data_IF_625683260522
#
_entry.id   IF_625683260522
#
_cell.length_a   1.000
_cell.length_b   1.000
_cell.length_c   1.000
_cell.angle_alpha   90.00
_cell.angle_beta   90.00
_cell.angle_gamma   90.00
#
_symmetry.space_group_name_H-M   'P 1'
#
loop_
_entity.id
_entity.type
_entity.pdbx_description
1 polymer ?
#
# COMPACT_ATOMS: atom_id res chain seq x y z
N UNK A 1 -11.11 -8.91 -41.14
CA UNK A 1 -10.16 -8.56 -40.34
C UNK A 1 -10.72 -8.90 -38.60
N UNK A 2 -10.09 -9.35 -38.05
CA UNK A 2 -10.40 -10.00 -36.52
C UNK A 2 -9.49 -8.90 -35.66
N UNK A 3 -10.09 -7.77 -35.55
CA UNK A 3 -9.46 -6.49 -34.03
C UNK A 3 -9.02 -7.23 -33.38
N UNK A 4 -7.86 -6.64 -32.76
CA UNK A 4 -6.96 -7.37 -31.59
C UNK A 4 -7.21 -6.33 -31.25
N UNK A 5 -7.80 -6.75 -29.52
CA UNK A 5 -7.93 -6.16 -28.70
C UNK A 5 -7.21 -6.72 -27.88
N UNK A 6 -6.71 -5.76 -26.67
CA UNK A 6 -6.02 -5.96 -25.53
C UNK A 6 -6.36 -6.36 -24.26
N UNK A 7 -6.11 -8.27 -24.21
CA UNK A 7 -6.73 -9.23 -23.26
C UNK A 7 -5.75 -8.83 -21.87
N UNK A 8 -6.60 -9.41 -20.93
CA UNK A 8 -6.04 -9.70 -19.36
C UNK A 8 -5.25 -8.29 -19.28
N UNK A 9 -5.72 -7.27 -18.95
CA UNK A 9 -5.57 -6.32 -18.52
C UNK A 9 -5.94 -4.93 -17.30
N UNK A 10 -5.33 -5.00 -16.07
CA UNK A 10 -5.19 -4.30 -15.09
C UNK A 10 -5.36 -2.67 -15.37
N UNK A 11 -6.39 -2.13 -14.54
CA UNK A 11 -6.67 -0.52 -14.13
C UNK A 11 -5.39 -0.85 -13.25
N UNK A 12 -4.98 0.20 -13.17
CA UNK A 12 -4.36 0.84 -12.39
C UNK A 12 -4.51 2.60 -12.20
N UNK A 13 -4.75 3.14 -10.66
CA UNK A 13 -4.94 4.10 -10.36
C UNK A 13 -5.04 4.70 -8.95
N UNK A 14 -4.09 5.77 -8.52
CA UNK A 14 -3.81 6.55 -7.77
C UNK A 14 -4.05 8.08 -8.03
N UNK A 15 -3.56 8.68 -6.51
CA UNK A 15 -3.94 10.22 -6.84
C UNK A 15 -2.17 10.53 -6.21
N UNK A 16 -2.34 11.73 -7.37
CA UNK A 16 -0.81 12.26 -7.35
C UNK A 16 -0.83 13.77 -6.74
N UNK A 17 -0.22 14.06 -5.16
CA UNK A 17 -0.28 15.50 -5.12
C UNK A 17 0.46 16.27 -5.61
N UNK A 18 -0.39 17.51 -6.23
CA UNK A 18 0.07 18.98 -7.04
C UNK A 18 0.22 20.16 -6.06
N UNK A 19 1.08 20.98 -6.40
CA UNK A 19 1.63 22.45 -5.95
C UNK A 19 0.29 22.46 -6.65
N UNK A 20 -0.41 23.45 -5.26
CA UNK A 20 -1.88 24.60 -6.10
C UNK A 20 -0.89 25.48 -6.74
N UNK A 21 -1.08 25.53 -7.99
CA UNK A 21 -0.77 26.49 -9.08
C UNK A 21 -1.86 26.85 -9.86
N UNK A 22 -1.70 28.33 -10.22
CA UNK A 22 -3.05 28.73 -11.75
C UNK A 22 -1.76 28.93 -12.81
N UNK A 23 -2.11 28.18 -14.31
CA UNK A 23 -0.96 28.54 -15.14
C UNK A 23 -2.22 28.57 -16.68
N UNK A 24 -2.01 30.17 -17.14
CA UNK A 24 -2.39 30.67 -18.27
C UNK A 24 -1.60 29.79 -19.26
N UNK A 25 -2.55 28.78 -20.01
CA UNK A 25 -2.76 28.37 -21.16
C UNK A 25 -2.98 28.85 -22.59
N UNK A 26 -2.06 29.51 -23.23
CA UNK A 26 -1.98 30.69 -24.40
C UNK A 26 -2.47 30.12 -25.43
N UNK A 27 -2.36 28.59 -25.38
CA UNK A 27 -2.92 28.16 -26.99
C UNK A 27 -4.48 27.82 -26.87
N UNK A 28 -4.89 27.86 -25.84
CA UNK A 28 -6.20 27.92 -25.68
C UNK A 28 -6.78 28.38 -24.95
N UNK A 29 -6.55 29.34 -24.49
CA UNK A 29 -7.23 30.87 -24.09
C UNK A 29 -7.57 30.54 -22.53
N UNK A 30 -7.25 29.43 -22.18
CA UNK A 30 -7.71 28.91 -20.93
C UNK A 30 -6.54 28.87 -19.69
N UNK A 31 -7.36 29.23 -17.66
CA UNK A 31 -6.51 29.55 -17.36
C UNK A 31 -6.89 27.69 -16.50
N UNK A 32 -5.50 27.40 -16.39
CA UNK A 32 -5.66 25.98 -15.78
C UNK A 32 -5.07 25.98 -14.14
N UNK A 33 -4.94 24.67 -13.71
CA UNK A 33 -4.87 24.89 -11.92
C UNK A 33 -6.33 24.20 -11.15
N UNK A 34 -6.95 24.59 -11.52
CA UNK A 34 -8.45 24.78 -11.12
C UNK A 34 -9.15 23.07 -10.88
N UNK A 35 -9.75 23.01 -10.10
CA UNK A 35 -10.29 21.70 -10.61
C UNK A 35 -11.07 21.30 -11.47
N UNK A 36 -10.88 19.86 -12.33
CA UNK A 36 -11.59 19.65 -13.11
C UNK A 36 -11.94 17.62 -12.99
N UNK A 37 -13.32 18.17 -12.75
CA UNK A 37 -13.85 16.77 -13.22
C UNK A 37 -14.88 16.32 -14.43
N UNK A 38 -14.29 16.88 -15.30
CA UNK A 38 -14.82 16.74 -16.72
C UNK A 38 -16.38 16.95 -16.81
N UNK A 39 -16.94 16.79 -17.59
CA UNK A 39 -18.42 17.14 -17.70
C UNK A 39 -19.96 16.70 -16.80
N UNK A 40 -19.25 16.15 -15.82
CA UNK A 40 -20.07 15.25 -14.84
C UNK A 40 -20.41 16.49 -13.76
N UNK A 41 -19.82 17.41 -13.53
CA UNK A 41 -20.25 18.18 -12.13
C UNK A 41 -20.39 19.84 -12.82
N UNK A 42 -21.48 20.01 -12.49
CA UNK A 42 -22.32 21.55 -13.34
C UNK A 42 -21.62 22.87 -12.19
N UNK A 43 -20.68 22.11 -11.17
CA UNK A 43 -20.35 23.45 -10.04
C UNK A 43 -19.07 24.20 -11.27
N UNK A 44 -19.17 24.86 -11.54
CA UNK A 44 -18.30 26.19 -11.73
C UNK A 44 -17.49 26.66 -10.29
N UNK A 45 -16.79 25.68 -9.82
CA UNK A 45 -15.86 25.86 -8.16
C UNK A 45 -14.80 26.53 -8.60
N UNK A 46 -14.25 27.31 -8.54
CA UNK A 46 -12.99 28.37 -8.78
C UNK A 46 -11.53 27.57 -7.68
N UNK A 47 -12.24 26.18 -7.15
CA UNK A 47 -11.23 25.74 -6.04
C UNK A 47 -9.54 25.34 -6.89
N UNK A 48 -8.64 25.66 -6.09
CA UNK A 48 -7.33 24.93 -6.86
C UNK A 48 -7.67 23.51 -6.59
N UNK A 49 -6.93 23.19 -7.83
CA UNK A 49 -6.34 21.34 -7.63
C UNK A 49 -5.10 21.27 -6.69
N UNK A 50 -5.60 20.24 -5.98
CA UNK A 50 -4.41 19.87 -4.88
C UNK A 50 -3.98 18.21 -5.40
N UNK A 51 -4.46 17.33 -5.95
CA UNK A 51 -4.61 16.38 -6.71
C UNK A 51 -4.15 16.04 -8.34
N UNK A 52 -3.99 15.50 -8.66
CA UNK A 52 -4.09 14.62 -10.01
C UNK A 52 -4.38 13.32 -10.03
N UNK A 53 -5.78 12.78 -10.59
CA UNK A 53 -6.08 10.90 -10.83
C UNK A 53 -5.14 10.57 -11.81
N UNK A 54 -4.04 9.62 -11.46
CA UNK A 54 -3.39 8.96 -12.41
C UNK A 54 -3.78 7.83 -12.60
N UNK A 55 -4.78 7.10 -14.04
CA UNK A 55 -4.27 6.22 -14.37
C UNK A 55 -3.99 5.19 -15.39
N UNK A 56 -3.68 4.23 -15.57
CA UNK A 56 -2.62 3.41 -15.92
C UNK A 56 -3.35 1.76 -16.39
N UNK A 57 -3.10 1.72 -18.06
CA UNK A 57 -3.21 0.36 -17.95
C UNK A 57 -2.50 -0.68 -18.23
N UNK A 58 -1.89 -1.39 -17.77
CA UNK A 58 -1.44 -3.00 -18.10
C UNK A 58 -1.59 -3.69 -18.08
N UNK A 59 -1.64 -4.58 -19.56
CA UNK A 59 -1.12 -5.91 -19.30
C UNK A 59 -0.40 -6.84 -18.24
N UNK A 60 -1.41 -7.94 -18.04
CA UNK A 60 -0.81 -9.10 -17.84
C UNK A 60 -0.88 -10.63 -17.91
N UNK A 61 -0.15 -11.26 -18.13
CA UNK A 61 -0.30 -12.64 -18.32
C UNK A 61 -0.57 -13.25 -17.19
N UNK A 62 -2.02 -13.84 -17.19
CA UNK A 62 -2.51 -14.77 -16.24
C UNK A 62 -1.36 -15.97 -15.79
N UNK A 63 -1.16 -15.61 -14.11
CA UNK A 63 -0.75 -17.10 -13.48
C UNK A 63 -1.24 -17.10 -12.26
N UNK A 64 -2.65 -17.79 -12.71
CA UNK A 64 -3.62 -18.70 -11.76
C UNK A 64 -2.92 -17.72 -10.47
N UNK A 65 -4.09 -16.44 -10.06
CA UNK A 65 -4.29 -15.71 -8.87
C UNK A 65 -5.53 -15.99 -7.76
N UNK A 66 -5.99 -17.19 -8.48
CA UNK A 66 -7.50 -17.09 -8.00
C UNK A 66 -7.60 -19.12 -7.50
N UNK A 67 -6.97 -19.34 -6.36
CA UNK A 67 -7.14 -20.58 -5.83
C UNK A 67 -7.19 -20.58 -4.26
N UNK A 68 -8.25 -19.65 -3.52
CA UNK A 68 -8.10 -20.25 -2.15
C UNK A 68 -9.70 -19.61 -1.64
N UNK A 69 -10.09 -20.55 -0.59
CA UNK A 69 -11.65 -20.65 -0.51
C UNK A 69 -11.77 -19.23 1.16
N UNK A 70 -11.54 -17.92 0.54
CA UNK A 70 -11.72 -17.08 1.09
C UNK A 70 -13.01 -16.15 1.26
N UNK A 71 -13.49 -15.81 2.01
CA UNK A 71 -14.58 -15.43 2.53
C UNK A 71 -14.98 -13.65 1.98
N UNK A 72 -13.95 -13.33 1.32
CA UNK A 72 -13.73 -12.45 0.88
C UNK A 72 -13.98 -12.35 -0.68
N UNK A 73 -15.13 -11.61 -1.17
CA UNK A 73 -15.16 -11.25 -2.87
C UNK A 73 -15.24 -10.39 -3.10
N UNK A 74 -13.41 -9.76 -3.47
CA UNK A 74 -13.31 -8.80 -4.35
C UNK A 74 -13.55 -8.43 -5.57
N UNK A 75 -14.89 -8.28 -6.24
CA UNK A 75 -15.19 -8.55 -7.52
C UNK A 75 -16.66 -7.65 -7.99
N UNK A 76 -16.29 -6.97 -8.51
CA UNK A 76 -17.30 -6.47 -9.24
C UNK A 76 -17.88 -7.23 -10.68
N UNK A 77 -19.16 -7.33 -11.26
CA UNK A 77 -19.35 -7.81 -12.97
C UNK A 77 -19.31 -6.55 -13.54
N UNK A 78 -18.70 -7.20 -14.99
CA UNK A 78 -18.55 -5.73 -15.67
C UNK A 78 -19.98 -5.44 -16.29
N UNK A 79 -19.71 -4.27 -16.29
CA UNK A 79 -21.09 -3.39 -17.24
C UNK A 79 -21.93 -4.01 -18.70
N UNK A 80 -20.56 -4.12 -19.52
CA UNK A 80 -21.47 -4.52 -20.39
C UNK A 80 -20.75 -5.97 -21.20
N UNK A 81 -20.36 -6.57 -20.19
CA UNK A 81 -20.07 -8.19 -20.31
C UNK A 81 -20.49 -8.97 -18.81
N UNK A 82 -20.48 -9.86 -18.87
CA UNK A 82 -20.95 -10.55 -17.51
C UNK A 82 -19.82 -11.48 -17.11
N UNK A 83 -18.53 -10.50 -17.29
CA UNK A 83 -16.80 -10.76 -16.81
C UNK A 83 -16.88 -10.47 -15.52
N UNK A 84 -16.04 -10.65 -14.73
CA UNK A 84 -15.69 -10.34 -13.74
C UNK A 84 -14.33 -9.20 -13.28
N UNK A 85 -14.54 -7.85 -13.17
CA UNK A 85 -13.38 -7.03 -12.91
C UNK A 85 -12.78 -7.69 -11.16
N UNK A 86 -12.08 -7.89 -10.61
CA UNK A 86 -11.43 -8.14 -9.81
C UNK A 86 -10.80 -6.58 -9.05
N UNK A 87 -10.86 -6.36 -7.95
CA UNK A 87 -10.47 -5.36 -6.85
C UNK A 87 -9.66 -5.94 -6.10
N UNK A 88 -7.96 -5.28 -6.56
CA UNK A 88 -6.96 -5.14 -5.76
C UNK A 88 -6.25 -4.52 -5.23
N UNK A 89 -6.05 -4.70 -3.61
CA UNK A 89 -5.40 -3.43 -2.94
C UNK A 89 -4.20 -3.51 -3.26
N UNK A 90 -3.20 -2.67 -3.23
CA UNK A 90 -2.15 -2.18 -3.41
C UNK A 90 -1.12 -2.94 -2.35
N UNK A 91 -0.30 -4.19 -2.16
CA UNK A 91 0.10 -4.72 -1.72
C UNK A 91 1.65 -4.03 -0.36
N UNK A 92 2.94 -3.37 -1.21
CA UNK A 92 3.20 -2.36 -0.67
C UNK A 92 2.61 -1.65 0.28
N UNK A 93 1.30 -0.83 -0.04
CA UNK A 93 0.45 -0.23 0.77
C UNK A 93 -0.12 -0.75 1.97
N UNK A 94 -0.74 -2.05 1.95
CA UNK A 94 -1.40 -2.42 2.78
C UNK A 94 -0.34 -3.52 4.00
N UNK A 95 0.95 -3.67 3.51
CA UNK A 95 2.31 -3.71 4.74
C UNK A 95 2.84 -2.52 5.43
N UNK A 96 2.52 -1.52 4.69
CA UNK A 96 2.77 -0.13 5.60
C UNK A 96 1.50 0.06 6.86
N UNK A 97 0.35 -0.32 6.07
CA UNK A 97 -0.37 -0.11 7.50
C UNK A 97 -0.75 -1.13 8.30
N UNK A 98 -0.19 -2.26 7.81
CA UNK A 98 -0.11 -3.71 8.78
C UNK A 98 1.24 -3.25 10.15
N UNK A 99 1.96 -2.65 9.49
CA UNK A 99 3.14 -2.09 10.14
C UNK A 99 3.02 -0.76 11.07
N UNK A 100 1.95 -0.08 11.09
CA UNK A 100 1.36 0.91 11.84
C UNK A 100 1.05 0.75 12.39
N UNK A 101 -0.10 -0.16 12.39
CA UNK A 101 -1.29 -1.15 12.96
C UNK A 101 -0.47 -1.99 14.11
N UNK A 102 -0.04 -2.73 13.52
CA UNK A 102 1.25 -3.30 14.64
C UNK A 102 2.01 -2.23 16.38
N UNK A 103 2.51 -1.48 15.49
CA UNK A 103 2.95 -0.60 16.25
C UNK A 103 2.07 0.40 16.95
N UNK A 104 0.68 0.66 16.51
CA UNK A 104 -0.33 1.99 17.24
C UNK A 104 -1.11 1.39 17.39
N UNK A 105 -1.48 -0.01 17.36
CA UNK A 105 -2.87 -0.68 17.94
C UNK A 105 -2.54 -1.54 19.12
N UNK A 106 -3.45 -1.53 19.66
CA UNK A 106 -3.72 -3.14 20.44
C UNK A 106 -4.22 -4.11 19.85
N UNK A 107 -3.47 -4.62 19.22
CA UNK A 107 -3.53 -6.22 18.40
C UNK A 107 -4.00 -7.56 19.59
N UNK A 108 -5.08 -8.08 19.75
CA UNK A 108 -5.30 -9.15 19.93
C UNK A 108 -5.69 -10.78 18.95
N UNK A 109 -5.18 -11.68 19.17
CA UNK A 109 -5.31 -12.94 18.97
C UNK A 109 -6.37 -13.70 19.79
N UNK A 110 -7.25 -14.53 19.39
CA UNK A 110 -7.78 -15.50 20.23
C UNK A 110 -6.82 -14.81 21.86
N UNK A 111 -7.57 -14.14 22.41
CA UNK A 111 -7.19 -13.63 23.75
C UNK A 111 -6.08 -13.59 24.28
N UNK A 112 -4.62 -13.59 23.51
CA UNK A 112 -3.56 -12.80 23.33
C UNK A 112 -2.88 -11.93 22.90
N UNK A 113 -2.47 -10.91 23.72
CA UNK A 113 -2.17 -9.64 22.57
C UNK A 113 -0.90 -9.53 22.09
N UNK A 114 -0.89 -8.89 21.28
CA UNK A 114 0.19 -9.14 19.54
C UNK A 114 0.63 -7.60 20.05
N UNK A 115 1.64 -7.76 20.61
CA UNK A 115 2.94 -6.58 21.10
C UNK A 115 4.00 -6.35 20.53
N UNK A 116 3.97 -4.97 19.85
CA UNK A 116 5.19 -4.58 18.95
C UNK A 116 6.47 -4.47 20.14
N UNK A 117 6.52 -4.46 21.53
CA UNK A 117 7.78 -4.73 22.49
C UNK A 117 7.79 -5.19 22.37
N UNK A 118 7.71 -6.80 21.76
CA UNK A 118 8.97 -7.72 21.00
C UNK A 118 9.85 -7.25 20.64
N UNK A 119 9.79 -6.46 19.22
CA UNK A 119 10.54 -5.72 18.60
C UNK A 119 11.66 -5.00 18.74
N UNK A 120 11.09 -4.40 20.59
CA UNK A 120 12.18 -3.34 20.90
C UNK A 120 12.92 -3.78 21.57
N UNK A 121 12.30 -5.26 22.66
CA UNK A 121 13.05 -6.07 22.83
C UNK A 121 14.55 -6.65 22.27
N UNK A 122 14.07 -7.68 21.11
CA UNK A 122 14.59 -8.03 20.43
C UNK A 122 16.31 -6.97 19.65
N UNK A 123 15.88 -5.75 19.51
CA UNK A 123 16.94 -4.97 19.11
C UNK A 123 17.52 -4.35 20.29
N UNK A 124 17.11 -4.73 21.52
CA UNK A 124 17.70 -4.06 22.72
C UNK A 124 18.61 -4.96 22.97
N UNK A 125 18.11 -6.38 22.91
CA UNK A 125 18.95 -7.64 23.70
C UNK A 125 20.20 -7.81 22.48
N UNK A 126 19.62 -7.47 21.05
CA UNK A 126 21.20 -7.64 19.92
C UNK A 126 22.17 -6.41 19.92
N UNK A 127 21.77 -4.93 20.42
CA UNK A 127 22.98 -4.37 20.47
C UNK A 127 23.78 -4.72 21.80
N UNK A 128 22.55 -5.11 23.06
CA UNK A 128 23.62 -5.39 24.44
C UNK A 128 24.60 -6.49 24.07
N UNK A 129 24.10 -7.75 23.31
CA UNK A 129 25.13 -8.45 22.72
C UNK A 129 26.20 -8.41 21.70
N UNK A 130 25.89 -7.30 20.59
CA UNK A 130 26.55 -6.65 19.90
C UNK A 130 26.66 -7.37 18.67
N UNK A 131 25.29 -8.41 18.67
CA UNK A 131 25.15 -9.32 17.44
C UNK A 131 23.50 -9.22 17.42
N UNK A 132 23.81 -9.56 15.89
CA UNK A 132 22.27 -9.98 15.18
C UNK A 132 22.10 -11.23 15.08
N UNK A 133 20.51 -12.17 15.11
CA UNK A 133 20.36 -13.15 14.55
C UNK A 133 19.70 -13.11 13.29
N UNK A 134 20.68 -12.91 12.65
CA UNK A 134 20.55 -12.40 11.39
C UNK A 134 19.45 -11.72 10.10
N UNK A 135 18.90 -11.51 11.06
CA UNK A 135 17.07 -10.45 10.65
C UNK A 135 17.85 -9.08 10.16
N UNK A 136 17.60 -7.91 9.48
CA UNK A 136 17.80 -6.51 9.10
C UNK A 136 17.19 -5.28 10.30
N UNK A 137 16.85 -6.23 11.58
CA UNK A 137 16.38 -4.99 12.29
C UNK A 137 17.16 -4.13 12.38
N UNK A 138 17.00 -2.83 12.68
CA UNK A 138 17.88 -1.41 13.14
C UNK A 138 16.79 -0.07 13.94
N UNK A 139 17.64 0.84 14.63
CA UNK A 139 17.03 1.67 15.44
C UNK A 139 16.02 2.42 14.48
N UNK A 140 16.02 2.30 12.56
CA UNK A 140 15.27 2.85 12.17
C UNK A 140 14.04 2.04 11.71
N UNK A 141 13.98 0.81 12.17
CA UNK A 141 12.46 -0.08 12.15
C UNK A 141 11.78 0.49 13.85
N UNK A 142 12.24 0.67 14.53
CA UNK A 142 11.59 1.43 15.81
C UNK A 142 11.31 2.72 16.09
N UNK A 143 12.06 3.53 15.22
CA UNK A 143 11.92 5.16 14.64
C UNK A 143 11.30 5.13 13.46
N UNK A 144 10.53 4.35 13.22
CA UNK A 144 9.69 4.62 11.51
C UNK A 144 9.08 5.50 11.25
N UNK A 145 8.80 6.47 12.37
CA UNK A 145 7.89 7.78 12.11
C UNK A 145 8.02 8.29 10.94
N UNK A 146 9.55 9.01 11.31
CA UNK A 146 9.60 9.80 10.04
C UNK A 146 9.94 8.94 8.72
N UNK A 147 9.52 7.89 8.37
CA UNK A 147 9.83 6.92 7.39
C UNK A 147 8.44 5.86 7.13
N UNK A 148 7.83 6.38 7.55
CA UNK A 148 6.43 6.08 7.71
C UNK A 148 5.91 5.32 6.18
N UNK A 149 6.34 6.06 5.34
CA UNK A 149 5.90 5.68 3.61
C UNK A 149 7.30 4.21 3.53
N UNK A 150 8.60 3.85 4.05
CA UNK A 150 8.96 3.12 3.94
C UNK A 150 8.87 1.44 3.90
N UNK A 151 8.38 1.55 2.93
CA UNK A 151 7.79 -0.10 2.47
C UNK A 151 8.74 -0.89 2.93
N UNK A 152 10.10 -0.92 2.53
CA UNK A 152 11.22 -1.73 2.74
C UNK A 152 11.27 -1.57 4.51
N UNK A 153 11.12 -1.00 5.54
CA UNK A 153 11.39 -1.06 6.71
C UNK A 153 10.24 -1.56 7.24
N UNK A 154 9.05 -1.57 6.49
CA UNK A 154 7.47 -2.11 6.78
C UNK A 154 7.77 -3.43 6.62
N UNK A 155 8.36 -4.37 5.66
CA UNK A 155 8.58 -5.65 5.17
C UNK A 155 9.95 -6.12 6.42
N UNK A 156 10.24 -5.35 6.41
CA UNK A 156 11.64 -5.86 7.28
C UNK A 156 11.27 -6.26 8.98
N UNK A 157 10.68 -5.23 9.46
CA UNK A 157 10.01 -5.24 10.25
C UNK A 157 8.78 -6.90 10.94
N UNK A 158 8.61 -6.80 9.86
CA UNK A 158 7.16 -8.17 9.84
C UNK A 158 7.99 -9.52 8.94
N UNK A 159 9.40 -9.45 8.86
CA UNK A 159 9.69 -10.75 8.49
C UNK A 159 10.04 -11.76 9.05
N UNK A 160 9.72 -13.25 8.63
CA UNK A 160 10.06 -14.52 9.43
C UNK A 160 11.30 -14.17 9.49
N UNK A 161 12.22 -13.84 9.35
CA UNK A 161 13.89 -13.95 10.32
C UNK A 161 13.70 -12.99 11.68
N UNK A 162 12.67 -11.63 11.68
CA UNK A 162 12.75 -11.15 12.58
C UNK A 162 11.33 -12.13 13.78
N UNK A 163 10.73 -12.93 13.11
CA UNK A 163 9.50 -13.66 14.20
C UNK A 163 10.84 -15.08 14.61
N UNK A 164 11.28 -15.65 13.71
CA UNK A 164 12.39 -17.16 14.29
C UNK A 164 13.13 -15.89 15.16
N UNK A 165 13.84 -14.92 15.23
CA UNK A 165 14.59 -14.58 16.57
C UNK A 165 14.00 -14.50 17.86
N UNK A 166 13.08 -13.81 17.24
CA UNK A 166 11.81 -13.16 18.96
C UNK A 166 11.25 -15.05 19.63
N UNK A 167 10.92 -15.93 18.23
CA UNK A 167 10.96 -17.61 19.19
C UNK A 167 11.86 -17.74 19.44
N UNK A 168 13.15 -18.19 19.05
CA UNK A 168 14.66 -18.08 19.92
C UNK A 168 14.84 -17.83 20.83
N UNK A 169 14.83 -16.55 21.06
CA UNK A 169 14.95 -16.16 22.74
C UNK A 169 13.84 -16.54 23.73
N UNK A 170 12.79 -16.26 23.46
CA UNK A 170 11.57 -17.09 24.17
C UNK A 170 11.39 -18.70 24.70
N UNK A 171 12.70 -19.53 24.15
CA UNK A 171 13.05 -20.87 24.40
C UNK A 171 14.34 -20.62 25.41
N UNK A 172 14.96 -19.36 25.64
CA UNK A 172 15.80 -19.43 26.24
C UNK A 172 15.91 -18.11 27.22
N UNK A 173 14.94 -17.18 27.21
CA UNK A 173 14.59 -16.62 28.68
C UNK A 173 13.25 -16.74 28.77
#
# INVERSE_FOLDING_TARGET
>A
MSTLYLQDMALIFDSMAIRKNIAYDRVNDIMRGYVDLGEMSTNNSKEFATEALVLMVVSYTITSILQNNYTFKPFIKHPMNDSLIYAILDPPHMIKLCRNCFSECNISHKGHHISFAFISKLFDIQEDIDFKFANKLSRAHLEYYNKKMNVRLATQTISNRVASAIDYLRLFY
#
